data_IF_338573408334
#
_entry.id   IF_338573408334
#
_cell.length_a   1.000
_cell.length_b   1.000
_cell.length_c   1.000
_cell.angle_alpha   90.00
_cell.angle_beta   90.00
_cell.angle_gamma   90.00
#
_symmetry.space_group_name_H-M   'P 1'
#
loop_
_entity.id
_entity.type
_entity.pdbx_description
1 polymer ?
#
# COMPACT_ATOMS: atom_id res chain seq x y z
N UNK A 1 -15.38 -7.19 -8.33
CA UNK A 1 -13.72 -7.61 -8.51
C UNK A 1 -13.58 -9.20 -8.41
N UNK A 2 -12.61 -9.52 -8.77
CA UNK A 2 -12.14 -10.92 -8.80
C UNK A 2 -10.67 -10.51 -8.06
N UNK A 3 -9.99 -10.15 -9.05
CA UNK A 3 -8.79 -9.83 -9.11
C UNK A 3 -7.98 -8.43 -9.16
N UNK A 4 -6.50 -8.27 -8.01
CA UNK A 4 -6.23 -7.00 -7.27
C UNK A 4 -5.24 -7.01 -7.33
N UNK A 5 -4.52 -6.58 -7.75
CA UNK A 5 -2.93 -6.03 -7.32
C UNK A 5 -2.82 -4.76 -6.56
N UNK A 6 -1.80 -4.62 -5.98
CA UNK A 6 -1.13 -3.81 -5.10
C UNK A 6 0.16 -3.50 -4.42
N UNK A 7 0.82 -2.34 -3.93
CA UNK A 7 2.28 -2.10 -3.61
C UNK A 7 1.83 -0.89 -2.57
N UNK A 8 2.56 -1.07 -1.28
CA UNK A 8 2.16 -0.42 -0.47
C UNK A 8 2.91 0.96 -0.72
N UNK A 9 2.48 1.75 0.24
CA UNK A 9 3.05 3.23 -0.03
C UNK A 9 3.35 3.78 -1.13
N UNK A 10 4.26 4.38 -2.05
CA UNK A 10 4.09 5.49 -2.91
C UNK A 10 4.56 4.34 -4.70
N UNK A 11 3.36 3.61 -4.26
CA UNK A 11 3.05 2.67 -5.67
C UNK A 11 2.33 2.99 -6.59
N UNK A 12 1.78 4.11 -6.99
CA UNK A 12 1.56 4.86 -8.14
C UNK A 12 1.61 4.46 -9.43
N UNK A 13 3.06 4.30 -9.17
CA UNK A 13 3.49 4.13 -10.59
C UNK A 13 3.11 3.01 -11.75
N UNK A 14 3.16 1.71 -10.90
CA UNK A 14 2.85 0.68 -10.94
C UNK A 14 1.15 0.55 -11.67
N UNK A 15 0.62 1.47 -11.86
CA UNK A 15 -1.16 1.35 -12.13
C UNK A 15 -0.83 0.44 -13.73
N UNK A 16 -0.28 1.21 -14.27
CA UNK A 16 -0.27 0.52 -15.72
C UNK A 16 0.42 -0.72 -16.01
N UNK A 17 1.14 -1.02 -14.98
CA UNK A 17 1.64 -2.86 -15.13
C UNK A 17 0.90 -3.38 -14.79
N UNK A 18 -0.05 -3.08 -13.48
CA UNK A 18 -1.20 -3.70 -12.61
C UNK A 18 -2.35 -3.81 -13.80
N UNK A 19 -2.19 -2.99 -14.60
CA UNK A 19 -3.77 -2.90 -15.88
C UNK A 19 -3.05 -3.62 -16.41
N UNK A 20 -1.89 -4.02 -16.95
CA UNK A 20 -1.37 -4.99 -18.59
C UNK A 20 -1.83 -6.16 -17.77
N UNK A 21 -1.31 -6.13 -16.68
CA UNK A 21 -1.57 -7.96 -15.70
C UNK A 21 -3.13 -8.27 -15.88
N UNK A 22 -4.05 -7.21 -16.30
CA UNK A 22 -5.51 -7.55 -16.15
C UNK A 22 -6.25 -7.77 -15.11
N UNK A 23 -5.78 -6.77 -13.99
CA UNK A 23 -6.33 -6.55 -12.84
C UNK A 23 -7.64 -6.11 -12.48
N UNK A 24 -8.86 -6.67 -11.86
CA UNK A 24 -9.99 -5.21 -11.65
C UNK A 24 -9.74 -4.53 -10.85
N UNK A 25 -8.70 -4.07 -10.09
CA UNK A 25 -8.60 -3.43 -8.82
C UNK A 25 -6.61 -3.05 -8.86
N UNK A 26 -6.80 -1.91 -8.41
CA UNK A 26 -5.33 -1.67 -7.61
C UNK A 26 -5.23 -0.86 -6.92
N UNK A 27 -4.07 -1.31 -5.63
CA UNK A 27 -4.33 -0.31 -4.37
C UNK A 27 -2.58 -0.03 -3.96
N UNK A 28 -2.93 1.25 -3.41
CA UNK A 28 -1.59 1.58 -3.38
C UNK A 28 -1.30 2.80 -2.20
N UNK A 29 -0.24 3.44 -1.39
CA UNK A 29 -0.70 4.14 -0.37
C UNK A 29 -0.71 5.64 -1.09
N UNK A 30 -0.07 6.16 -2.30
CA UNK A 30 -0.39 7.56 -2.23
C UNK A 30 -1.11 7.54 -3.71
N UNK A 31 -1.23 8.87 -4.06
CA UNK A 31 -1.97 9.12 -5.60
C UNK A 31 -1.08 10.29 -6.44
N UNK A 32 -1.31 9.81 -7.42
CA UNK A 32 -0.78 11.62 -8.27
C UNK A 32 -1.92 11.89 -9.23
N UNK A 33 -1.65 13.09 -10.21
CA UNK A 33 -2.97 13.21 -11.26
C UNK A 33 -2.62 12.24 -12.17
N UNK A 34 -2.14 11.56 -12.58
CA UNK A 34 -1.51 10.81 -13.83
C UNK A 34 -2.81 9.43 -13.41
N UNK A 35 -2.42 9.13 -11.94
CA UNK A 35 -2.99 7.78 -12.05
C UNK A 35 -4.57 7.41 -11.94
N UNK A 36 -5.05 8.88 -11.76
CA UNK A 36 -6.83 8.84 -11.98
C UNK A 36 -6.70 8.57 -13.23
N UNK A 37 -6.19 9.24 -14.56
CA UNK A 37 -6.15 9.49 -15.57
C UNK A 37 -6.29 7.55 -16.10
N UNK A 38 -5.45 6.93 -15.67
CA UNK A 38 -4.41 5.58 -16.07
C UNK A 38 -6.13 4.45 -15.18
N UNK A 39 -6.64 4.67 -14.22
CA UNK A 39 -7.29 4.14 -13.56
C UNK A 39 -8.87 4.21 -14.42
N UNK A 40 -8.95 5.47 -14.95
CA UNK A 40 -10.36 5.41 -16.06
C UNK A 40 -10.09 4.99 -17.10
N UNK A 41 -9.24 5.54 -17.77
CA UNK A 41 -8.74 5.20 -19.50
C UNK A 41 -8.82 3.09 -19.39
N UNK A 42 -8.22 2.78 -18.46
CA UNK A 42 -8.23 1.50 -18.53
C UNK A 42 -8.82 0.54 -17.33
N UNK A 43 -10.09 1.13 -16.87
CA UNK A 43 -11.08 0.12 -16.37
C UNK A 43 -10.88 0.02 -15.34
N UNK A 44 -10.25 0.03 -14.20
CA UNK A 44 -10.09 -0.82 -13.51
C UNK A 44 -10.22 0.26 -11.73
N UNK A 45 -10.93 -0.33 -11.03
CA UNK A 45 -10.92 0.53 -9.28
C UNK A 45 -9.39 0.26 -9.29
N UNK A 46 -9.18 1.91 -8.29
CA UNK A 46 -8.19 2.14 -7.83
C UNK A 46 -8.59 3.01 -6.31
N UNK A 47 -7.64 2.66 -5.70
CA UNK A 47 -8.12 2.71 -4.68
C UNK A 47 -5.71 3.38 -3.77
N UNK A 48 -6.18 4.71 -3.27
CA UNK A 48 -5.22 5.13 -2.28
C UNK A 48 -5.52 4.89 -1.25
N UNK A 49 -4.74 4.36 -0.02
CA UNK A 49 -5.04 3.97 1.24
C UNK A 49 -4.48 4.70 2.33
N UNK A 50 -3.06 5.64 1.96
CA UNK A 50 -2.12 6.39 3.20
C UNK A 50 -0.93 5.64 2.95
N UNK A 51 0.02 6.19 3.08
CA UNK A 51 1.49 5.74 2.97
C UNK A 51 1.51 4.87 3.85
N UNK A 52 1.96 5.49 5.30
CA UNK A 52 2.18 5.22 6.26
C UNK A 52 1.26 4.19 6.80
N UNK A 53 -0.18 4.40 6.51
CA UNK A 53 -1.35 3.33 6.96
C UNK A 53 -0.82 2.16 6.32
N UNK A 54 -0.69 1.60 5.17
CA UNK A 54 -0.32 0.70 4.26
C UNK A 54 1.37 0.18 4.47
N UNK A 55 1.95 0.77 5.27
CA UNK A 55 3.49 0.24 5.40
C UNK A 55 3.72 0.07 7.07
N UNK A 56 3.04 0.15 8.18
CA UNK A 56 2.80 -0.03 9.11
C UNK A 56 3.13 -1.97 9.38
N UNK A 57 2.73 -2.36 8.59
CA UNK A 57 2.22 -3.61 8.72
C UNK A 57 3.81 -4.84 8.80
N UNK A 58 4.58 -4.24 7.75
CA UNK A 58 5.82 -5.16 7.59
C UNK A 58 6.63 -4.60 9.02
N UNK A 59 6.81 -3.60 9.77
CA UNK A 59 7.58 -3.40 10.56
C UNK A 59 7.27 -4.18 12.01
N UNK A 60 5.27 -3.60 12.25
CA UNK A 60 5.21 -4.75 13.27
C UNK A 60 5.11 -6.07 12.95
N UNK A 61 5.14 -6.52 11.65
CA UNK A 61 5.09 -8.21 12.17
C UNK A 61 6.85 -8.27 12.22
N UNK A 62 7.66 -7.77 11.70
CA UNK A 62 9.26 -8.24 11.95
C UNK A 62 9.42 -8.01 13.44
N UNK A 63 8.41 -6.69 14.21
CA UNK A 63 8.93 -6.72 15.49
C UNK A 63 8.22 -8.05 16.20
N UNK A 64 6.98 -8.63 15.73
CA UNK A 64 6.28 -10.02 16.41
C UNK A 64 6.96 -10.76 16.35
N UNK A 65 7.95 -10.82 15.25
CA UNK A 65 8.84 -11.98 14.63
C UNK A 65 9.91 -11.94 15.89
N UNK A 66 10.96 -10.72 15.72
CA UNK A 66 12.01 -10.93 16.61
C UNK A 66 11.63 -11.04 18.45
N UNK A 67 10.08 -10.71 18.95
CA UNK A 67 10.02 -10.81 20.18
C UNK A 67 9.83 -12.97 20.25
N UNK A 68 9.02 -13.02 18.90
CA UNK A 68 8.96 -14.77 19.08
C UNK A 68 10.54 -15.79 19.08
N UNK A 69 11.48 -15.05 18.26
CA UNK A 69 12.72 -15.92 17.95
C UNK A 69 14.01 -15.14 18.69
N UNK A 70 14.07 -14.08 19.50
CA UNK A 70 15.30 -14.21 20.07
C UNK A 70 14.64 -13.08 21.41
N UNK A 71 15.40 -13.19 22.27
CA UNK A 71 15.84 -12.64 23.61
C UNK A 71 14.94 -11.13 23.53
N UNK A 72 15.04 -10.68 22.79
CA UNK A 72 14.71 -8.80 22.52
C UNK A 72 13.47 -8.73 22.84
N UNK A 73 13.34 -7.77 23.91
CA UNK A 73 12.27 -6.46 24.60
C UNK A 73 11.83 -5.70 22.94
N UNK A 74 10.64 -6.48 21.91
CA UNK A 74 10.32 -5.24 20.97
C UNK A 74 9.18 -5.00 20.90
N UNK A 75 8.87 -3.26 21.50
CA UNK A 75 7.69 -2.63 21.29
C UNK A 75 7.72 -1.80 19.75
N UNK A 76 6.70 -2.22 19.29
CA UNK A 76 5.84 -1.26 17.99
C UNK A 76 4.67 -0.06 18.28
N UNK A 77 5.71 1.35 17.93
CA UNK A 77 5.19 2.05 17.98
C UNK A 77 4.50 2.81 17.10
N UNK A 78 3.45 3.02 16.99
CA UNK A 78 2.34 3.43 15.77
C UNK A 78 2.19 5.39 15.99
N UNK A 79 2.95 5.89 15.43
CA UNK A 79 3.14 8.03 15.22
C UNK A 79 2.72 7.97 13.71
N UNK A 80 1.36 8.77 14.40
CA UNK A 80 0.76 8.96 12.77
C UNK A 80 1.39 10.27 12.10
N UNK A 81 1.36 9.84 10.79
CA UNK A 81 1.93 10.96 10.18
C UNK A 81 0.78 11.60 9.14
N UNK A 82 1.23 12.80 9.24
CA UNK A 82 -0.03 14.28 8.60
C UNK A 82 0.42 13.77 7.51
N UNK A 83 1.15 13.21 6.58
CA UNK A 83 0.99 13.14 4.92
C UNK A 83 -0.31 12.48 4.41
N UNK A 84 -0.92 11.37 5.81
CA UNK A 84 -1.62 10.15 5.03
C UNK A 84 -3.10 10.39 6.02
N UNK A 85 -3.52 11.81 6.55
CA UNK A 85 -4.53 12.27 6.82
C UNK A 85 -5.58 13.01 5.46
N UNK A 86 -5.69 12.76 4.47
CA UNK A 86 -6.40 13.62 3.70
C UNK A 86 -7.61 12.79 3.62
#
# INVERSE_FOLDING_TARGET
MKRVAWCTGGGQGFIDSAARFGVDAFITGEVSEQTIHSAREQGLHFYAAGHHATERGGIRALGEWLTENTDLDVTFIDIPNPADER
#
